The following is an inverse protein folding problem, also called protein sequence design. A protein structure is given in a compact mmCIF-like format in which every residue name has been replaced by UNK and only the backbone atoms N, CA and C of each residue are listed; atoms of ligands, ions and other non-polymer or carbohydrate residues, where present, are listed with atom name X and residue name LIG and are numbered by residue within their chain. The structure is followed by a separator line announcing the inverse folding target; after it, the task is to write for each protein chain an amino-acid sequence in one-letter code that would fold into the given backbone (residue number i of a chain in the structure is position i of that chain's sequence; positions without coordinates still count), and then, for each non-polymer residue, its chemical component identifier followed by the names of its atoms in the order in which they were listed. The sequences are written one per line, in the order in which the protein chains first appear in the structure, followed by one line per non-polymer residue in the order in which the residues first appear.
data_IF_845326982041
#
_entry.id   IF_845326982041
#
_cell.length_a   1.000
_cell.length_b   1.000
_cell.length_c   1.000
_cell.angle_alpha   90.00
_cell.angle_beta   90.00
_cell.angle_gamma   90.00
#
_symmetry.space_group_name_H-M   'P 1'
#
loop_
_entity.id
_entity.type
_entity.pdbx_description
1 polymer ?
#
# COMPACT_ATOMS: atom_id res chain seq x y z
N UNK A 1 -4.09 5.97 17.88
CA UNK A 1 -5.38 7.47 17.94
C UNK A 1 -6.28 7.03 17.11
N UNK A 2 -7.29 6.86 16.87
CA UNK A 2 -8.10 6.40 16.22
C UNK A 2 -9.43 7.96 16.12
N UNK A 3 -9.76 8.61 14.78
CA UNK A 3 -10.57 9.56 14.31
C UNK A 3 -11.78 9.13 13.58
N UNK A 4 -12.90 9.76 13.93
CA UNK A 4 -14.20 9.15 13.23
C UNK A 4 -14.30 10.24 12.07
N UNK A 5 -15.02 9.98 11.51
CA UNK A 5 -15.99 10.97 10.49
C UNK A 5 -16.23 12.45 11.35
N UNK A 6 -16.60 12.65 12.29
CA UNK A 6 -16.38 13.51 12.97
C UNK A 6 -15.32 14.58 13.72
N UNK A 7 -14.24 13.85 12.95
CA UNK A 7 -13.29 14.25 13.70
C UNK A 7 -13.07 14.19 15.15
N UNK A 8 -13.59 13.41 15.77
CA UNK A 8 -13.14 12.86 17.31
C UNK A 8 -12.12 12.16 17.06
N UNK A 9 -11.41 12.04 18.11
CA UNK A 9 -10.37 11.15 18.55
C UNK A 9 -10.19 10.22 19.79
N UNK A 10 -10.25 8.65 19.79
CA UNK A 10 -10.18 8.15 20.50
C UNK A 10 -8.76 6.89 20.82
N UNK A 11 -8.52 7.34 21.62
CA UNK A 11 -7.23 6.16 21.77
C UNK A 11 -7.45 4.56 22.28
N UNK A 12 -7.80 4.16 21.61
CA UNK A 12 -7.55 2.17 22.04
C UNK A 12 -6.49 1.65 22.61
N UNK A 13 -6.78 0.92 23.91
CA UNK A 13 -5.50 0.43 24.11
C UNK A 13 -4.92 -0.75 22.99
N UNK A 14 -3.64 -0.71 23.24
CA UNK A 14 -2.96 -1.73 22.26
C UNK A 14 -3.96 -3.21 22.75
N UNK A 15 -4.00 -4.12 21.96
CA UNK A 15 -4.32 -5.65 22.24
C UNK A 15 -3.12 -6.38 22.78
N UNK A 16 -3.69 -7.20 23.96
CA UNK A 16 -2.42 -8.03 25.01
C UNK A 16 -2.98 -9.43 24.81
N UNK A 17 -2.20 -10.20 25.12
CA UNK A 17 -2.39 -11.76 24.99
C UNK A 17 -3.70 -12.35 26.06
N UNK A 18 -3.63 -11.19 26.87
CA UNK A 18 -5.26 -11.07 27.44
C UNK A 18 -6.25 -10.77 26.89
N UNK A 19 -6.03 -9.98 26.30
CA UNK A 19 -7.16 -9.41 25.43
C UNK A 19 -6.87 -9.34 23.98
N UNK A 20 -7.10 -10.55 23.01
CA UNK A 20 -6.50 -10.50 21.68
C UNK A 20 -7.18 -9.61 21.07
N UNK A 21 -8.40 -9.33 21.02
CA UNK A 21 -9.31 -8.44 20.19
C UNK A 21 -10.15 -7.05 21.07
N UNK A 22 -10.20 -6.41 20.11
CA UNK A 22 -10.68 -4.43 20.68
C UNK A 22 -11.71 -4.42 19.78
N UNK A 23 -12.80 -4.23 19.54
CA UNK A 23 -13.56 -3.86 18.75
C UNK A 23 -14.07 -2.89 19.06
N UNK A 24 -14.50 -2.39 17.44
CA UNK A 24 -15.26 -0.78 17.52
C UNK A 24 -16.25 -0.84 16.44
N UNK A 25 -17.43 -1.30 17.13
CA UNK A 25 -18.66 -1.55 16.47
C UNK A 25 -19.33 -0.48 15.79
N UNK A 26 -18.75 1.01 15.60
CA UNK A 26 -19.46 1.97 15.35
C UNK A 26 -18.64 2.02 14.02
N UNK A 27 -17.13 1.37 14.01
CA UNK A 27 -16.50 1.62 12.68
C UNK A 27 -16.75 0.30 12.10
N UNK A 28 -17.40 -0.59 12.21
CA UNK A 28 -17.38 -2.33 11.83
C UNK A 28 -15.73 -3.02 11.96
N UNK A 29 -15.32 -2.48 12.94
CA UNK A 29 -13.59 -2.56 13.00
C UNK A 29 -12.98 -3.79 14.21
N UNK A 30 -12.03 -3.96 14.50
CA UNK A 30 -11.43 -4.95 15.45
C UNK A 30 -9.75 -5.01 15.05
N UNK A 31 -9.56 -4.41 16.52
CA UNK A 31 -7.77 -4.45 16.07
C UNK A 31 -7.28 -5.83 16.96
N UNK A 32 -6.61 -6.83 16.47
CA UNK A 32 -6.37 -7.82 17.48
C UNK A 32 -4.41 -8.29 16.80
N UNK A 33 -4.02 -9.35 18.31
CA UNK A 33 -2.87 -9.79 17.52
C UNK A 33 -2.93 -10.58 16.56
N UNK A 34 -1.96 -10.98 15.58
CA UNK A 34 -1.62 -11.45 14.61
C UNK A 34 -1.02 -12.70 14.76
N UNK A 35 -0.86 -13.67 14.09
CA UNK A 35 -0.42 -14.88 14.06
C UNK A 35 1.18 -15.11 14.25
N UNK A 36 2.05 -13.95 14.17
CA UNK A 36 2.95 -13.70 14.31
C UNK A 36 3.90 -12.93 15.39
N UNK A 37 4.79 -12.64 16.46
CA UNK A 37 5.04 -12.05 17.37
C UNK A 37 5.19 -10.49 16.91
N UNK A 38 4.34 -9.36 17.51
CA UNK A 38 4.99 -7.96 17.13
C UNK A 38 3.47 -8.04 15.95
N UNK A 39 3.07 -8.79 15.29
CA UNK A 39 2.18 -8.06 14.40
C UNK A 39 0.50 -7.83 15.40
N UNK A 40 0.25 -6.46 14.65
CA UNK A 40 -0.99 -6.06 15.16
C UNK A 40 -2.17 -5.79 13.58
N UNK A 41 -3.29 -6.61 13.58
CA UNK A 41 -4.41 -6.77 12.60
C UNK A 41 -5.23 -5.83 12.88
N UNK A 42 -5.73 -4.87 11.91
CA UNK A 42 -6.89 -4.29 11.54
C UNK A 42 -7.90 -4.85 11.05
N UNK A 43 -9.00 -5.38 11.25
CA UNK A 43 -10.01 -5.68 10.74
C UNK A 43 -11.02 -4.66 10.58
N UNK A 44 -11.42 -4.31 8.88
CA UNK A 44 -12.14 -3.42 9.04
C UNK A 44 -13.34 -3.80 7.45
N UNK A 45 -14.36 -4.15 7.76
CA UNK A 45 -15.08 -4.55 6.29
C UNK A 45 -14.42 -5.62 6.08
N UNK A 46 -14.43 -6.00 4.68
CA UNK A 46 -14.07 -7.55 4.17
C UNK A 46 -12.44 -7.42 3.51
N UNK A 47 -11.33 -6.26 4.39
CA UNK A 47 -10.26 -5.98 4.79
C UNK A 47 -9.38 -6.52 6.06
N UNK A 48 -8.49 -7.11 5.87
CA UNK A 48 -7.67 -7.06 7.31
C UNK A 48 -5.82 -6.25 6.78
N UNK A 49 -6.06 -5.19 7.94
CA UNK A 49 -4.80 -4.30 7.74
C UNK A 49 -3.19 -5.08 8.60
N UNK A 50 -2.27 -5.17 8.19
CA UNK A 50 -1.48 -6.18 9.37
C UNK A 50 -0.05 -4.86 9.45
N UNK A 51 0.12 -4.45 10.52
CA UNK A 51 0.66 -3.86 11.10
C UNK A 51 2.30 -4.73 11.92
N UNK A 52 3.51 -4.08 11.43
CA UNK A 52 4.54 -4.62 12.72
C UNK A 52 5.44 -2.85 13.17
N UNK A 53 5.42 -2.87 14.28
CA UNK A 53 6.18 -1.75 14.98
C UNK A 53 5.09 -0.41 14.45
N UNK A 54 4.00 -0.63 14.15
CA UNK A 54 3.25 0.38 14.13
C UNK A 54 3.18 0.80 12.27
N UNK A 55 4.25 -0.22 11.56
CA UNK A 55 4.06 0.23 10.67
C UNK A 55 3.16 -0.86 9.09
N UNK A 56 2.04 -0.23 8.50
CA UNK A 56 1.44 -1.51 7.90
C UNK A 56 2.69 -2.01 6.64
N UNK A 57 2.11 -3.33 6.55
CA UNK A 57 3.30 -4.24 5.96
C UNK A 57 2.58 -5.40 4.95
N UNK A 58 1.42 -5.65 5.07
CA UNK A 58 0.46 -6.19 3.91
C UNK A 58 -1.22 -5.76 4.45
N UNK A 59 -1.71 -6.21 3.67
CA UNK A 59 -3.16 -6.05 3.00
C UNK A 59 -3.82 -7.76 2.51
N UNK A 60 -4.70 -8.14 3.66
CA UNK A 60 -5.48 -9.31 3.25
C UNK A 60 -7.03 -9.23 3.10
N UNK A 61 -7.13 -10.41 2.51
CA UNK A 61 -8.72 -10.38 2.33
C UNK A 61 -9.60 -11.60 3.04
N UNK A 62 -10.52 -12.13 3.59
CA UNK A 62 -10.93 -13.19 3.88
C UNK A 62 -10.17 -14.81 3.42
N UNK A 63 -10.33 -15.19 2.52
CA UNK A 63 -9.54 -15.88 1.79
C UNK A 63 -7.95 -15.65 1.92
N UNK A 64 -7.47 -15.11 2.88
CA UNK A 64 -6.13 -14.71 3.16
C UNK A 64 -4.91 -14.47 1.72
N UNK A 65 -5.80 -14.07 0.67
CA UNK A 65 -5.22 -13.41 -0.13
C UNK A 65 -4.07 -11.90 0.03
N UNK A 66 -2.67 -12.04 -0.03
CA UNK A 66 -2.02 -11.25 1.00
C UNK A 66 -1.14 -10.32 -0.06
N UNK A 67 -2.01 -8.46 -0.10
CA UNK A 67 -0.68 -7.63 -0.77
C UNK A 67 0.53 -7.03 0.40
N UNK A 68 1.59 -7.69 0.09
CA UNK A 68 2.86 -6.90 0.35
C UNK A 68 3.07 -6.14 0.22
N UNK A 69 3.38 -5.10 1.27
CA UNK A 69 4.11 -3.61 1.35
C UNK A 69 5.73 -3.74 1.26
N UNK A 70 6.34 -3.44 0.47
CA UNK A 70 8.16 -2.97 0.63
C UNK A 70 8.48 -1.72 0.16
N UNK A 71 8.81 -1.58 1.18
CA UNK A 71 9.66 0.16 1.18
C UNK A 71 11.23 0.37 0.84
N UNK A 72 11.22 1.20 0.20
CA UNK A 72 12.89 1.34 0.02
C UNK A 72 13.19 2.34 1.16
N UNK A 73 14.63 2.39 1.42
CA UNK A 73 15.66 3.13 2.61
C UNK A 73 15.08 4.09 3.20
N UNK A 74 14.18 5.04 2.27
CA UNK A 74 13.56 6.20 2.61
C UNK A 74 12.20 6.09 3.14
N UNK A 75 12.00 4.59 3.39
CA UNK A 75 10.29 4.22 4.32
C UNK A 75 8.80 4.78 3.05
N UNK A 76 9.47 4.73 1.88
CA UNK A 76 8.05 5.05 0.97
C UNK A 76 7.88 4.13 0.08
N UNK A 77 6.59 3.86 -0.17
CA UNK A 77 6.03 2.31 -0.66
C UNK A 77 6.87 2.19 -2.03
N UNK A 78 7.48 1.57 -2.22
CA UNK A 78 8.52 1.07 -3.67
C UNK A 78 7.89 0.07 -4.34
N UNK A 79 7.15 -1.21 -3.53
CA UNK A 79 6.31 -1.88 -4.17
C UNK A 79 5.41 -2.72 -3.42
N UNK A 80 3.93 -3.00 -4.44
CA UNK A 80 2.97 -3.93 -4.03
C UNK A 80 3.37 -5.45 -4.44
N UNK A 81 3.43 -6.42 -3.44
CA UNK A 81 3.66 -7.86 -4.01
C UNK A 81 2.57 -8.50 -3.63
N UNK A 82 2.47 -9.45 -4.59
CA UNK A 82 0.97 -10.47 -4.38
C UNK A 82 0.93 -11.81 -4.06
N UNK A 83 2.81 -11.84 -3.84
CA UNK A 83 3.62 -12.83 -3.53
C UNK A 83 3.34 -14.16 -4.67
N UNK A 84 2.86 -13.81 -5.70
CA UNK A 84 2.36 -14.70 -7.19
C UNK A 84 3.28 -14.41 -8.16
N UNK A 85 4.47 -13.74 -7.74
CA UNK A 85 5.53 -13.24 -8.36
C UNK A 85 4.86 -12.23 -9.50
N UNK A 86 4.21 -11.61 -9.01
CA UNK A 86 3.57 -10.21 -9.64
C UNK A 86 3.57 -8.92 -8.43
N UNK A 87 3.95 -7.60 -8.91
CA UNK A 87 4.17 -6.56 -8.35
C UNK A 87 3.92 -5.20 -9.15
N UNK A 88 3.22 -4.37 -8.58
CA UNK A 88 3.07 -2.86 -8.48
C UNK A 88 4.86 -2.51 -8.45
N UNK A 89 5.45 -1.69 -9.28
CA UNK A 89 7.03 -1.09 -8.64
C UNK A 89 6.01 0.73 -8.73
N UNK A 90 6.49 1.18 -7.48
CA UNK A 90 6.40 3.03 -7.41
C UNK A 90 7.40 3.48 -8.11
N UNK A 91 7.34 4.44 -8.55
CA UNK A 91 8.62 4.98 -9.39
C UNK A 91 8.45 6.64 -8.83
N UNK A 92 9.52 7.24 -8.23
CA UNK A 92 9.50 8.54 -7.49
C UNK A 92 10.20 9.98 -8.21
N UNK A 93 10.04 10.76 -8.21
CA UNK A 93 10.82 12.16 -8.47
C UNK A 93 10.70 12.87 -7.52
N UNK A 94 11.31 13.97 -6.57
CA UNK A 94 11.17 14.44 -5.41
C UNK A 94 9.54 13.95 -4.30
N UNK A 95 10.00 13.21 -3.96
CA UNK A 95 8.66 12.32 -3.52
C UNK A 95 7.60 12.39 -3.89
N UNK A 96 7.10 12.30 -5.04
CA UNK A 96 5.79 12.24 -5.85
C UNK A 96 6.05 10.90 -6.89
N UNK A 97 5.11 10.12 -6.66
CA UNK A 97 4.92 8.91 -7.56
C UNK A 97 4.90 9.57 -9.27
N UNK A 98 6.06 9.47 -9.94
CA UNK A 98 6.23 9.42 -11.02
C UNK A 98 5.39 8.35 -12.02
N UNK A 99 5.46 7.21 -12.09
CA UNK A 99 5.19 6.16 -12.62
C UNK A 99 4.70 4.93 -11.65
N UNK A 100 3.92 4.27 -12.37
CA UNK A 100 3.60 2.45 -11.61
C UNK A 100 3.68 1.92 -12.45
N UNK A 101 4.93 0.89 -12.30
CA UNK A 101 5.40 -0.10 -13.12
C UNK A 101 5.07 -1.84 -13.13
N UNK A 102 4.11 -2.45 -13.76
CA UNK A 102 3.91 -3.80 -13.61
C UNK A 102 4.89 -4.85 -14.09
N UNK A 103 5.41 -5.55 -12.52
CA UNK A 103 6.25 -6.39 -12.79
C UNK A 103 6.33 -8.20 -12.55
N UNK A 104 6.96 -8.91 -13.41
CA UNK A 104 7.20 -10.33 -13.23
C UNK A 104 7.86 -10.38 -12.91
N UNK A 105 8.20 -11.34 -11.77
CA UNK A 105 9.50 -11.97 -11.03
C UNK A 105 9.71 -13.36 -11.86
N UNK A 106 10.42 -13.43 -12.71
CA UNK A 106 11.08 -14.54 -13.68
C UNK A 106 12.53 -14.37 -13.52
N UNK A 107 12.84 -15.85 -14.17
CA UNK A 107 14.14 -15.95 -14.53
C UNK A 107 14.62 -16.35 -15.74
N UNK A 108 15.64 -15.96 -16.43
CA UNK A 108 16.28 -16.04 -17.93
C UNK A 108 17.29 -17.50 -17.72
N UNK A 109 16.49 -18.21 -18.44
CA UNK A 109 17.55 -19.89 -18.21
C UNK A 109 17.92 -19.95 -16.67
N UNK A 110 19.28 -20.57 -16.47
CA UNK A 110 19.43 -20.46 -15.01
C UNK A 110 20.09 -19.43 -14.07
N UNK A 111 19.83 -18.06 -14.82
CA UNK A 111 19.64 -17.19 -13.86
C UNK A 111 19.03 -17.08 -12.71
N UNK A 112 19.32 -16.37 -11.57
CA UNK A 112 18.37 -15.90 -10.65
C UNK A 112 16.94 -15.46 -11.04
N UNK A 113 16.04 -15.67 -10.06
CA UNK A 113 14.60 -14.63 -10.40
C UNK A 113 15.12 -13.15 -10.11
N UNK A 114 14.69 -12.62 -10.91
CA UNK A 114 14.60 -10.82 -11.04
C UNK A 114 13.29 -10.82 -11.22
N UNK A 115 13.32 -9.01 -10.41
CA UNK A 115 12.11 -8.33 -11.27
C UNK A 115 12.16 -7.71 -12.32
N UNK A 116 11.14 -8.25 -13.57
CA UNK A 116 11.11 -7.41 -14.61
C UNK A 116 10.02 -6.67 -14.91
N UNK A 117 10.57 -5.32 -15.42
CA UNK A 117 9.13 -4.59 -15.57
C UNK A 117 8.35 -5.10 -17.19
N UNK A 118 7.04 -5.14 -16.92
CA UNK A 118 6.48 -5.54 -18.25
C UNK A 118 5.68 -5.23 -18.82
N UNK A 119 5.23 -3.94 -18.00
CA UNK A 119 4.09 -2.56 -18.26
C UNK A 119 4.56 -1.39 -17.40
N UNK A 120 4.55 -0.17 -18.41
CA UNK A 120 4.36 1.09 -17.44
C UNK A 120 2.55 1.17 -17.23
N UNK A 121 1.63 1.10 -16.16
CA UNK A 121 0.73 1.08 -15.78
C UNK A 121 0.15 2.44 -15.74
N UNK A 122 1.04 3.53 -15.70
CA UNK A 122 0.40 5.07 -15.37
C UNK A 122 1.82 5.63 -15.34
N UNK A 123 1.67 6.90 -15.83
CA UNK A 123 2.98 7.55 -15.75
C UNK A 123 2.00 9.43 -15.01
N UNK A 124 2.93 9.85 -14.71
CA UNK A 124 2.42 11.49 -13.69
C UNK A 124 3.44 12.18 -14.52
N UNK A 125 2.95 13.67 -14.80
CA UNK A 125 4.33 14.81 -15.38
C UNK A 125 3.55 16.17 -14.12
N UNK A 126 4.63 16.41 -13.55
CA UNK A 126 3.65 17.59 -12.83
C UNK A 126 4.81 18.74 -13.19
N UNK A 127 4.50 19.90 -12.79
CA UNK A 127 4.83 21.42 -13.16
C UNK A 127 5.87 21.68 -12.24
N UNK A 128 6.41 22.50 -12.20
CA UNK A 128 7.58 23.53 -11.44
C UNK A 128 7.03 23.78 -9.93
N UNK A 129 5.88 24.07 -9.64
CA UNK A 129 4.79 24.36 -8.63
C UNK A 129 4.67 23.12 -7.67
N UNK A 130 4.59 21.23 -8.37
CA UNK A 130 4.77 20.23 -8.42
C UNK A 130 2.85 19.66 -8.28
N UNK A 131 2.56 20.69 -8.95
CA UNK A 131 0.90 20.42 -9.59
C UNK A 131 0.96 19.36 -10.16
N UNK A 132 -0.14 18.43 -10.52
CA UNK A 132 0.07 17.65 -11.37
C UNK A 132 -1.06 17.93 -12.86
N UNK A 133 -0.06 17.95 -13.77
CA UNK A 133 -0.65 18.51 -15.43
C UNK A 133 -0.71 17.26 -16.23
N UNK A 134 -0.31 16.11 -16.11
CA UNK A 134 -0.42 15.01 -16.73
C UNK A 134 -0.68 13.73 -16.35
N UNK A 135 -1.63 12.66 -16.59
CA UNK A 135 -1.81 11.76 -16.18
C UNK A 135 -1.89 10.67 -17.41
N UNK A 136 -0.75 9.88 -17.93
CA UNK A 136 -0.80 8.46 -19.00
C UNK A 136 -0.84 7.43 -18.46
N UNK A 137 -1.87 7.01 -18.99
CA UNK A 137 -2.51 5.17 -19.03
C UNK A 137 -1.63 4.64 -19.76
N UNK A 138 -1.53 3.29 -19.51
CA UNK A 138 -1.09 1.75 -19.82
C UNK A 138 -0.83 1.99 -21.66
N UNK A 139 -1.97 2.74 -22.16
CA UNK A 139 -2.20 2.49 -23.55
C UNK A 139 -1.76 3.45 -24.39
N UNK A 140 -1.36 4.42 -23.46
CA UNK A 140 -0.64 6.38 -24.15
C UNK A 140 -2.10 7.61 -23.94
N UNK A 141 -2.78 7.29 -23.80
CA UNK A 141 -4.16 8.30 -23.45
C UNK A 141 -3.58 8.46 -22.49
N UNK A 142 -4.07 10.05 -22.48
CA UNK A 142 -3.31 11.68 -21.69
C UNK A 142 -4.29 12.12 -20.80
N UNK A 143 -4.40 12.19 -19.96
CA UNK A 143 -5.65 13.39 -19.41
C UNK A 143 -4.75 14.37 -18.34
N UNK A 144 -5.17 16.12 -18.77
CA UNK A 144 -4.13 17.42 -18.81
C UNK A 144 -4.64 17.97 -17.76
N UNK A 145 -4.29 18.55 -16.87
CA UNK A 145 -4.97 19.71 -16.10
C UNK A 145 -4.51 20.77 -16.44
N UNK A 146 -5.28 21.91 -15.88
CA UNK A 146 -4.73 23.53 -16.21
C UNK A 146 -4.99 24.17 -14.91
N UNK A 147 -4.07 24.66 -14.18
CA UNK A 147 -4.38 25.55 -12.90
C UNK A 147 -4.64 26.83 -13.49
N UNK A 148 -5.63 27.61 -12.55
CA UNK A 148 -5.55 28.65 -12.78
C UNK A 148 -4.74 29.58 -11.75
N UNK A 149 -4.46 30.69 -11.93
CA UNK A 149 -3.39 31.66 -11.05
C UNK A 149 -3.98 31.82 -9.58
#
# INVERSE_FOLDING_TARGET
MWTDHENRSTTLPLPTAARPAITNSLAEAAIYLGSTPDELVLAQASRFYHFRDGVLVSISDAYDNRLRIVRDRSGRIERLDNGAGRSLLLRYELDRIVAVDYQVHRAKGREPYVWETEQNVVSYAYDEDGRLVCATNAVGESERYRYDE
#
